data_IF_914198379197
#
_entry.id   IF_914198379197
#
_cell.length_a   1.000
_cell.length_b   1.000
_cell.length_c   1.000
_cell.angle_alpha   90.00
_cell.angle_beta   90.00
_cell.angle_gamma   90.00
#
_symmetry.space_group_name_H-M   'P 1'
#
loop_
_entity.id
_entity.type
_entity.pdbx_description
1 polymer ?
#
# COMPACT_ATOMS: atom_id res chain seq x y z
N UNK A 1 5.50 6.12 -10.83
CA UNK A 1 4.67 6.56 -9.96
C UNK A 1 4.21 4.71 -10.20
N UNK A 2 4.19 4.31 -8.77
CA UNK A 2 3.59 2.90 -8.43
C UNK A 2 2.08 3.08 -7.52
N UNK A 3 0.60 2.67 -8.66
CA UNK A 3 -0.51 2.90 -7.79
C UNK A 3 -0.35 1.79 -6.62
N UNK A 4 -1.66 2.39 -5.54
CA UNK A 4 -1.74 1.50 -4.28
C UNK A 4 -2.55 0.03 -5.01
N UNK A 5 -3.17 -0.45 -5.86
CA UNK A 5 -3.55 -0.88 -6.52
C UNK A 5 -2.80 -2.30 -7.00
N UNK A 6 -1.73 -1.85 -7.13
CA UNK A 6 -0.25 -2.59 -8.00
C UNK A 6 0.66 -3.23 -6.21
N UNK A 7 0.79 -1.99 -5.40
CA UNK A 7 1.56 -2.67 -4.58
C UNK A 7 0.33 -3.63 -3.89
N UNK A 8 -0.87 -3.61 -3.65
CA UNK A 8 -1.65 -4.35 -3.08
C UNK A 8 -2.07 -6.00 -4.03
N UNK A 9 -1.50 -5.75 -5.22
CA UNK A 9 -1.27 -6.94 -6.21
C UNK A 9 -0.19 -7.79 -5.59
N UNK A 10 1.00 -7.34 -5.29
CA UNK A 10 2.54 -7.35 -5.23
C UNK A 10 1.86 -8.63 -3.77
N UNK A 11 1.86 -7.77 -2.96
CA UNK A 11 1.68 -7.78 -0.98
C UNK A 11 0.50 -9.07 -1.30
N UNK A 12 -0.48 -9.29 -2.11
CA UNK A 12 -0.98 -10.55 -2.37
C UNK A 12 -0.75 -11.79 -2.75
N UNK A 13 -0.23 -11.65 -3.87
CA UNK A 13 0.28 -12.57 -4.59
C UNK A 13 1.72 -13.18 -4.51
N UNK A 14 2.37 -12.25 -3.76
CA UNK A 14 3.98 -12.88 -3.47
C UNK A 14 4.30 -13.02 -1.76
N UNK A 15 2.71 -12.85 -1.23
CA UNK A 15 2.84 -13.33 0.09
C UNK A 15 3.41 -12.43 1.07
N UNK A 16 4.07 -11.57 0.68
CA UNK A 16 4.68 -10.12 1.64
C UNK A 16 4.33 -9.85 2.54
N UNK A 17 4.39 -9.50 3.85
CA UNK A 17 4.13 -8.96 4.71
C UNK A 17 4.03 -7.22 4.51
N UNK A 18 5.09 -7.35 4.24
CA UNK A 18 5.80 -5.47 4.04
C UNK A 18 6.68 -5.30 2.68
N UNK A 19 6.88 -4.15 1.91
CA UNK A 19 7.25 -3.92 0.63
C UNK A 19 8.63 -2.47 1.19
N UNK A 20 9.22 -2.51 0.95
CA UNK A 20 10.23 -1.11 1.03
C UNK A 20 10.04 0.08 -0.18
N UNK A 21 9.98 0.99 0.07
CA UNK A 21 9.73 1.96 -0.76
C UNK A 21 11.05 3.01 -0.96
N UNK A 22 11.57 2.92 -1.97
CA UNK A 22 12.49 3.41 -2.85
C UNK A 22 12.65 4.54 -3.53
N UNK A 23 13.78 5.58 -2.99
CA UNK A 23 13.69 6.86 -4.27
C UNK A 23 14.07 6.39 -5.22
N UNK A 24 14.01 7.14 -6.56
CA UNK A 24 14.59 6.93 -7.72
C UNK A 24 16.12 6.87 -7.62
N UNK A 25 16.97 6.83 -6.93
CA UNK A 25 17.90 6.87 -6.88
C UNK A 25 18.54 5.37 -5.93
N UNK A 26 16.98 4.77 -5.70
CA UNK A 26 17.23 3.20 -4.95
C UNK A 26 17.25 3.33 -3.64
N UNK A 27 17.32 5.11 -2.90
CA UNK A 27 17.44 4.77 -1.26
C UNK A 27 16.30 4.26 -0.91
N UNK A 28 16.25 3.96 0.30
CA UNK A 28 14.72 3.48 1.09
C UNK A 28 14.94 4.58 1.71
N UNK A 29 13.51 5.11 1.30
CA UNK A 29 12.62 5.95 1.77
C UNK A 29 11.08 5.79 2.82
N UNK A 30 10.89 4.15 2.80
CA UNK A 30 9.85 4.13 3.87
C UNK A 30 9.43 2.37 3.51
N UNK A 31 8.79 2.56 4.44
CA UNK A 31 7.93 0.94 4.64
C UNK A 31 6.25 0.79 4.12
N UNK A 32 5.66 0.07 3.46
CA UNK A 32 4.16 -0.41 3.12
C UNK A 32 4.29 -1.83 3.91
N UNK A 33 3.14 -1.59 4.78
CA UNK A 33 2.57 -3.08 5.36
C UNK A 33 1.66 -3.53 4.74
N UNK A 34 1.16 -4.54 4.37
CA UNK A 34 -0.25 -4.91 4.04
C UNK A 34 -1.64 -4.16 4.38
N UNK A 35 -1.29 -4.90 5.68
CA UNK A 35 -2.24 -3.50 7.04
C UNK A 35 -2.63 -2.30 6.47
N UNK A 36 -2.04 -1.68 6.48
CA UNK A 36 -2.15 -0.08 5.76
C UNK A 36 -2.64 0.11 4.23
N UNK A 37 -2.08 -1.05 3.87
CA UNK A 37 -2.46 -0.54 2.19
C UNK A 37 -4.48 -1.38 2.11
N UNK A 38 -4.73 -2.37 3.14
CA UNK A 38 -5.92 -3.04 3.34
C UNK A 38 -6.57 -1.37 4.18
N UNK A 39 -6.56 -0.91 5.03
CA UNK A 39 -6.57 0.27 5.87
C UNK A 39 -7.47 1.65 4.80
N UNK A 40 -6.55 1.75 4.09
CA UNK A 40 -6.58 2.32 2.96
C UNK A 40 -6.90 2.48 1.96
N UNK A 41 -7.34 1.07 1.51
CA UNK A 41 -8.39 0.97 0.27
C UNK A 41 -10.01 0.83 1.09
N UNK A 42 -9.66 0.53 1.76
CA UNK A 42 -11.27 0.50 3.09
C UNK A 42 -11.90 1.77 2.74
N UNK A 43 -10.81 2.82 3.26
CA UNK A 43 -11.44 4.18 3.80
C UNK A 43 -11.58 4.72 2.67
N UNK A 44 -11.06 4.58 1.06
CA UNK A 44 -11.18 4.73 -0.22
C UNK A 44 -13.00 4.26 -0.73
N UNK A 45 -12.91 2.92 -0.43
CA UNK A 45 -13.94 1.88 -0.99
C UNK A 45 -15.63 2.49 0.11
N UNK A 46 -15.12 2.90 1.35
CA UNK A 46 -16.31 3.09 2.26
C UNK A 46 -16.08 4.69 2.96
N UNK A 47 -16.17 5.31 2.31
CA UNK A 47 -15.57 6.78 2.44
C UNK A 47 -16.76 7.00 4.23
N UNK A 48 -16.37 7.36 5.05
CA UNK A 48 -17.00 7.80 6.70
C UNK A 48 -17.55 8.45 5.96
N UNK A 49 -19.15 8.15 5.90
CA UNK A 49 -20.52 9.05 5.77
C UNK A 49 -20.21 9.73 7.37
N UNK A 50 -19.81 11.21 6.99
CA UNK A 50 -19.63 12.09 8.20
C UNK A 50 -21.14 12.70 8.94
N UNK A 51 -21.89 11.82 9.40
CA UNK A 51 -23.06 12.37 9.52
C UNK A 51 -23.04 12.35 11.34
#
# INVERSE_FOLDING_TARGET
DQHVGEVARILAKKQFKKLPVVDGDGRLVGVIRRKSVMEHAFDALFPKDDR
#
